data_IF_637638765088
#
_entry.id   IF_637638765088
#
_cell.length_a   1.000
_cell.length_b   1.000
_cell.length_c   1.000
_cell.angle_alpha   90.00
_cell.angle_beta   90.00
_cell.angle_gamma   90.00
#
_symmetry.space_group_name_H-M   'P 1'
#
loop_
_entity.id
_entity.type
_entity.pdbx_description
1 polymer ?
#
# COMPACT_ATOMS: atom_id res chain seq x y z
N UNK A 1 -13.89 -3.04 -1.21
CA UNK A 1 -12.65 -2.45 -1.94
C UNK A 1 -11.73 -2.84 -1.64
N UNK A 2 -10.36 -1.88 -2.32
CA UNK A 2 -8.74 -2.01 -2.02
C UNK A 2 -8.20 -0.77 -1.19
N UNK A 3 -6.92 -0.44 -1.47
CA UNK A 3 -6.39 0.68 -0.86
C UNK A 3 -5.43 0.21 0.44
N UNK A 4 -4.83 -1.13 0.36
CA UNK A 4 -4.22 -1.89 1.57
C UNK A 4 -3.00 -0.95 0.91
N UNK A 5 -1.98 -0.58 1.84
CA UNK A 5 -0.38 -0.69 1.45
C UNK A 5 0.08 -2.22 0.98
N UNK A 6 1.35 -1.57 0.01
CA UNK A 6 1.82 -3.29 -0.34
C UNK A 6 3.28 -2.96 0.28
N UNK A 7 4.16 -1.89 0.98
CA UNK A 7 5.19 -2.07 1.47
C UNK A 7 5.30 -1.01 2.55
N UNK A 8 6.23 -1.53 3.45
CA UNK A 8 6.43 -1.33 4.99
C UNK A 8 6.78 0.32 5.15
N UNK A 9 7.38 0.94 3.70
CA UNK A 9 7.93 2.46 3.66
C UNK A 9 6.73 3.23 3.44
N UNK A 10 5.11 3.15 4.78
CA UNK A 10 4.37 4.03 4.75
C UNK A 10 4.13 4.46 6.11
N UNK A 11 3.72 5.85 6.02
CA UNK A 11 3.25 6.12 7.47
C UNK A 11 2.29 5.63 7.98
N UNK A 12 0.85 4.45 6.91
CA UNK A 12 -0.27 4.05 8.05
C UNK A 12 -0.26 2.61 7.32
N UNK A 13 0.45 1.79 8.17
CA UNK A 13 0.33 0.35 8.16
C UNK A 13 -0.93 -0.41 7.28
N UNK A 14 -0.86 -1.54 7.35
CA UNK A 14 -1.93 -2.56 6.91
C UNK A 14 -2.73 -3.06 8.03
N UNK A 15 -2.08 -3.23 9.44
CA UNK A 15 -2.37 -3.79 10.65
C UNK A 15 -3.29 -2.69 11.02
N UNK A 16 -2.58 -1.51 11.30
CA UNK A 16 -3.13 -0.26 11.72
C UNK A 16 -4.90 -0.01 10.78
N UNK A 17 -5.13 -0.21 9.82
CA UNK A 17 -6.48 -0.17 9.06
C UNK A 17 -6.89 -1.12 9.41
N UNK A 18 -6.08 -2.61 9.53
CA UNK A 18 -7.24 -3.62 9.53
C UNK A 18 -7.56 -3.82 10.96
N UNK A 19 -6.87 -3.18 12.39
CA UNK A 19 -7.39 -2.69 13.45
C UNK A 19 -8.96 -1.79 13.88
N UNK A 20 -8.93 -0.50 12.64
CA UNK A 20 -9.89 -0.42 12.91
C UNK A 20 -11.36 -1.17 12.15
N UNK A 21 -11.02 -1.43 11.31
CA UNK A 21 -11.54 -2.13 10.04
C UNK A 21 -12.52 -3.59 10.76
N UNK A 22 -11.80 -4.55 11.27
CA UNK A 22 -12.65 -5.32 11.76
C UNK A 22 -13.90 -5.48 12.92
N UNK A 23 -13.21 -4.26 14.17
CA UNK A 23 -14.46 -4.07 15.17
C UNK A 23 -15.73 -3.54 14.34
N UNK A 24 -15.48 -2.56 13.60
CA UNK A 24 -16.54 -1.87 12.60
C UNK A 24 -16.81 -3.01 11.44
N UNK A 25 -16.54 -3.87 11.28
CA UNK A 25 -17.37 -5.31 10.78
C UNK A 25 -17.95 -6.02 11.95
N UNK A 26 -17.98 -6.21 12.85
CA UNK A 26 -17.70 -7.11 13.77
C UNK A 26 -19.45 -5.82 14.59
N UNK A 27 -19.96 -4.88 14.58
CA UNK A 27 -20.51 -3.77 14.76
C UNK A 27 -21.71 -3.87 13.73
N UNK A 28 -21.45 -3.60 12.39
CA UNK A 28 -22.32 -2.99 11.47
C UNK A 28 -22.54 -4.54 10.81
N UNK A 29 -22.01 -5.46 10.63
CA UNK A 29 -21.93 -7.08 9.94
C UNK A 29 -21.54 -7.76 10.69
N UNK A 30 -22.57 -8.86 11.63
CA UNK A 30 -22.24 -9.30 12.30
C UNK A 30 -22.37 -10.58 12.17
N UNK A 31 -21.34 -11.73 12.26
CA UNK A 31 -20.94 -13.03 11.64
C UNK A 31 -22.82 -14.07 11.71
N UNK A 32 -23.69 -13.57 12.60
CA UNK A 32 -25.03 -13.95 12.42
C UNK A 32 -25.97 -13.14 11.34
N UNK A 33 -25.17 -12.73 10.71
CA UNK A 33 -26.25 -11.70 10.26
C UNK A 33 -26.46 -12.39 8.24
N UNK A 34 -25.42 -13.29 7.96
CA UNK A 34 -25.38 -13.92 6.79
C UNK A 34 -24.97 -13.13 5.74
N UNK A 35 -23.97 -12.20 5.86
CA UNK A 35 -23.27 -10.68 5.00
C UNK A 35 -22.15 -12.23 4.90
N UNK A 36 -21.55 -12.06 3.29
CA UNK A 36 -20.34 -12.43 3.29
C UNK A 36 -19.40 -11.16 2.97
N UNK A 37 -18.50 -10.77 3.53
CA UNK A 37 -17.34 -9.86 3.60
C UNK A 37 -16.39 -10.17 2.06
N UNK A 38 -16.30 -9.35 1.27
CA UNK A 38 -15.30 -9.37 0.50
C UNK A 38 -14.48 -8.15 0.24
N UNK A 39 -12.68 -8.17 -0.26
CA UNK A 39 -12.24 -7.09 -0.38
C UNK A 39 -11.19 -7.14 -1.94
N UNK A 40 -10.76 -5.77 -2.29
CA UNK A 40 -10.54 -6.08 -3.74
C UNK A 40 -8.91 -5.51 -3.87
N UNK A 41 -8.09 -6.16 -2.74
CA UNK A 41 -6.58 -5.26 -2.88
C UNK A 41 -6.17 -6.11 -4.17
N UNK A 42 -5.37 -4.65 -4.73
CA UNK A 42 -4.14 -4.81 -5.49
C UNK A 42 -3.21 -4.76 -4.86
N UNK A 43 -2.42 -3.20 -4.65
CA UNK A 43 -1.00 -2.88 -4.14
C UNK A 43 -0.33 -3.57 -3.10
N UNK A 44 -1.55 -3.94 -2.47
CA UNK A 44 -1.07 -5.20 -1.08
C UNK A 44 -0.21 -6.29 -1.72
N UNK A 45 -0.54 -6.85 -2.59
CA UNK A 45 0.07 -8.28 -2.64
C UNK A 45 1.00 -8.07 -3.84
N UNK A 46 1.41 -7.20 -4.20
CA UNK A 46 2.10 -7.23 -5.66
C UNK A 46 3.26 -5.52 -5.48
N UNK A 47 3.14 -4.59 -4.80
CA UNK A 47 3.96 -3.40 -4.55
C UNK A 47 5.52 -3.95 -4.08
N UNK A 48 5.65 -4.91 -3.02
CA UNK A 48 6.80 -5.35 -2.43
C UNK A 48 7.19 -6.14 -3.55
N UNK A 49 6.68 -7.04 -4.23
CA UNK A 49 7.30 -8.13 -4.66
C UNK A 49 8.29 -8.29 -6.09
N UNK A 50 7.98 -6.85 -6.31
CA UNK A 50 9.27 -6.49 -7.68
C UNK A 50 10.03 -5.40 -7.13
N UNK A 51 11.58 -5.74 -7.56
CA UNK A 51 12.57 -4.14 -7.37
C UNK A 51 12.66 -4.44 -9.08
N UNK A 52 13.09 -2.94 -9.48
CA UNK A 52 13.21 -2.46 -10.72
C UNK A 52 14.83 -2.05 -10.73
N UNK A 53 15.57 -2.78 -11.42
CA UNK A 53 17.12 -2.64 -11.66
C UNK A 53 17.54 -1.53 -12.89
N UNK A 54 18.05 -0.78 -12.92
CA UNK A 54 17.86 0.26 -14.48
C UNK A 54 19.68 0.20 -14.22
N UNK A 55 20.31 0.83 -15.43
CA UNK A 55 21.47 1.11 -16.61
C UNK A 55 21.79 2.81 -16.47
N UNK A 56 22.31 2.90 -16.20
CA UNK A 56 23.04 4.30 -16.16
C UNK A 56 23.65 4.69 -17.41
N UNK A 57 23.16 5.34 -18.60
CA UNK A 57 23.18 5.10 -20.07
C UNK A 57 23.76 6.82 -20.73
N UNK A 58 24.04 7.39 -19.84
CA UNK A 58 24.68 8.92 -19.86
C UNK A 58 24.83 9.52 -19.02
N UNK A 59 25.91 10.74 -18.62
CA UNK A 59 26.02 12.03 -17.23
C UNK A 59 26.22 13.02 -18.42
N UNK A 60 25.87 13.92 -17.71
CA UNK A 60 25.74 14.97 -17.75
C UNK A 60 26.62 15.94 -16.45
N UNK A 61 27.36 17.23 -16.89
CA UNK A 61 28.08 18.02 -15.62
C UNK A 61 27.31 19.18 -15.79
N UNK A 62 26.76 19.53 -14.57
CA UNK A 62 26.24 20.98 -15.21
C UNK A 62 27.13 21.89 -13.78
N UNK A 63 27.81 22.98 -14.15
CA UNK A 63 28.55 24.05 -13.56
C UNK A 63 27.40 25.36 -13.03
N UNK A 64 27.83 24.68 -12.07
CA UNK A 64 27.23 26.82 -11.37
C UNK A 64 27.99 28.19 -11.67
N UNK A 65 27.66 28.69 -12.43
CA UNK A 65 28.57 29.59 -12.78
C UNK A 65 28.03 30.88 -11.14
N UNK A 66 29.53 31.07 -10.79
CA UNK A 66 29.83 31.91 -9.46
C UNK A 66 29.09 33.25 -10.03
N UNK A 67 28.27 33.69 -9.16
CA UNK A 67 27.93 35.20 -9.35
C UNK A 67 28.10 36.00 -8.20
#
# INVERSE_FOLDING_TARGET
GGGFPGSEDVKLKFEEITSVINPALDKYFPSDSGVRIIAEPGRYYVASAFTLAVNIIAKKLVLKEQT
#
